data_IF_804115743395
#
_entry.id   IF_804115743395
#
_cell.length_a   1.000
_cell.length_b   1.000
_cell.length_c   1.000
_cell.angle_alpha   90.00
_cell.angle_beta   90.00
_cell.angle_gamma   90.00
#
_symmetry.space_group_name_H-M   'P 1'
#
loop_
_entity.id
_entity.type
_entity.pdbx_description
1 polymer ?
#
# COMPACT_ATOMS: atom_id res chain seq x y z
N UNK A 1 -15.27 -10.77 -26.12
CA UNK A 1 -15.38 -10.43 -24.66
C UNK A 1 -14.21 -9.81 -24.06
N UNK A 2 -14.84 -7.98 -24.33
CA UNK A 2 -13.98 -7.35 -24.25
C UNK A 2 -11.99 -6.66 -23.58
N UNK A 3 -11.67 -7.18 -24.77
CA UNK A 3 -10.37 -6.51 -24.67
C UNK A 3 -10.68 -4.44 -24.07
N UNK A 4 -10.30 -4.40 -23.04
CA UNK A 4 -10.12 -2.45 -22.80
C UNK A 4 -8.78 -2.80 -22.41
N UNK A 5 -7.78 -2.53 -23.16
CA UNK A 5 -6.75 -1.63 -23.00
C UNK A 5 -6.19 -0.97 -21.58
N UNK A 6 -5.32 -1.53 -21.02
CA UNK A 6 -4.55 -1.03 -20.18
C UNK A 6 -3.44 0.03 -20.74
N UNK A 7 -4.19 0.98 -21.57
CA UNK A 7 -3.31 2.01 -22.41
C UNK A 7 -3.16 3.28 -21.59
N UNK A 8 -2.23 3.25 -21.25
CA UNK A 8 -1.02 4.64 -21.15
C UNK A 8 -2.31 5.76 -20.38
N UNK A 9 -2.50 5.83 -19.08
CA UNK A 9 -2.04 7.12 -18.20
C UNK A 9 -1.04 7.38 -18.08
N UNK A 10 -0.38 8.45 -18.80
CA UNK A 10 0.70 9.07 -18.55
C UNK A 10 0.36 10.65 -18.12
N UNK A 11 -0.17 10.48 -16.74
CA UNK A 11 -0.33 11.61 -16.11
C UNK A 11 1.29 12.29 -15.35
N UNK A 12 0.88 13.56 -14.99
CA UNK A 12 2.29 14.47 -14.52
C UNK A 12 2.25 14.49 -12.85
N UNK A 13 2.22 12.93 -12.22
CA UNK A 13 2.42 12.41 -11.14
C UNK A 13 3.42 11.44 -10.39
N UNK A 14 4.43 11.27 -11.05
CA UNK A 14 5.41 11.03 -11.03
C UNK A 14 6.11 11.65 -9.90
N UNK A 15 5.92 10.98 -8.34
CA UNK A 15 7.11 11.51 -7.41
C UNK A 15 8.52 10.25 -7.93
N UNK A 16 8.82 10.81 -9.21
CA UNK A 16 10.00 10.69 -9.57
C UNK A 16 11.56 11.88 -8.48
N UNK A 17 11.44 11.99 -7.48
CA UNK A 17 12.22 12.04 -6.57
C UNK A 17 13.17 11.04 -6.21
N UNK A 18 14.28 11.18 -6.80
CA UNK A 18 15.71 10.60 -6.80
C UNK A 18 15.81 9.44 -6.37
N UNK A 19 14.97 8.22 -5.93
CA UNK A 19 14.92 7.57 -4.55
C UNK A 19 16.35 7.24 -4.25
N UNK A 20 16.43 7.29 -2.91
CA UNK A 20 17.96 6.94 -2.03
C UNK A 20 18.02 5.11 -1.97
N UNK A 21 19.08 5.11 -1.32
CA UNK A 21 19.39 3.74 -1.49
C UNK A 21 18.74 3.36 -0.11
N UNK A 22 18.48 4.02 0.57
CA UNK A 22 17.74 3.83 1.65
C UNK A 22 16.46 3.47 1.61
N UNK A 23 15.23 4.14 0.87
CA UNK A 23 14.10 4.20 0.10
C UNK A 23 13.95 2.75 -0.33
N UNK A 24 14.86 2.12 -1.43
CA UNK A 24 14.63 0.90 -1.96
C UNK A 24 14.77 -0.29 -0.84
N UNK A 25 16.00 -0.31 0.12
CA UNK A 25 16.07 -0.92 1.20
C UNK A 25 14.58 -1.32 2.03
N UNK A 26 14.12 -0.46 2.46
CA UNK A 26 13.21 0.18 3.08
C UNK A 26 11.90 -0.57 2.61
N UNK A 27 11.51 -0.32 1.01
CA UNK A 27 10.61 -0.40 0.45
C UNK A 27 10.83 -2.57 0.23
N UNK A 28 11.98 -2.38 -0.12
CA UNK A 28 12.36 -4.18 0.20
C UNK A 28 11.20 -5.01 0.99
N UNK A 29 11.83 -4.30 2.22
CA UNK A 29 11.82 -5.22 3.49
C UNK A 29 10.21 -4.75 3.75
N UNK A 30 9.24 -3.99 3.08
CA UNK A 30 7.76 -3.60 3.27
C UNK A 30 7.44 -4.97 2.77
N UNK A 31 8.04 -4.99 1.42
CA UNK A 31 7.64 -5.78 0.08
C UNK A 31 7.60 -7.60 1.06
N UNK A 32 8.51 -7.81 1.69
CA UNK A 32 9.56 -9.58 2.37
C UNK A 32 8.16 -9.57 3.34
N UNK A 33 7.71 -8.36 4.11
CA UNK A 33 6.92 -8.52 5.23
C UNK A 33 5.39 -8.53 4.59
N UNK A 34 5.14 -7.95 3.61
CA UNK A 34 3.77 -8.20 3.11
C UNK A 34 3.72 -9.97 2.38
N UNK A 35 4.76 -10.17 1.95
CA UNK A 35 5.01 -11.53 1.24
C UNK A 35 4.71 -12.74 2.44
N UNK A 36 5.59 -12.24 3.26
CA UNK A 36 5.52 -13.24 4.49
C UNK A 36 4.28 -13.70 5.16
N UNK A 37 3.54 -12.36 5.35
CA UNK A 37 2.65 -12.38 6.06
C UNK A 37 1.20 -12.85 4.99
N UNK A 38 1.38 -12.97 4.18
CA UNK A 38 0.19 -13.89 2.63
C UNK A 38 0.59 -14.98 3.18
N UNK A 39 1.50 -15.36 2.96
CA UNK A 39 2.66 -17.06 2.99
C UNK A 39 1.87 -17.77 3.80
N UNK A 40 1.35 -16.90 5.09
CA UNK A 40 0.98 -17.82 6.23
C UNK A 40 -0.10 -18.20 5.58
N UNK A 41 -1.16 -18.11 5.14
CA UNK A 41 -2.24 -18.67 4.98
C UNK A 41 -2.15 -20.54 3.95
N UNK A 42 -0.73 -20.59 3.40
CA UNK A 42 -0.25 -21.42 2.23
C UNK A 42 0.16 -22.43 3.45
N UNK A 43 0.38 -22.31 4.68
CA UNK A 43 0.65 -23.43 5.41
C UNK A 43 -0.08 -23.30 7.06
N UNK A 44 -1.18 -22.68 7.20
CA UNK A 44 -1.74 -22.45 8.57
C UNK A 44 -3.26 -22.16 8.07
N UNK A 45 -4.15 -22.15 8.50
CA UNK A 45 -5.71 -21.66 8.40
C UNK A 45 -6.04 -20.15 8.30
N UNK A 46 -6.09 -19.40 7.12
CA UNK A 46 -6.44 -18.70 6.94
C UNK A 46 -7.17 -17.30 7.85
N UNK A 47 -8.33 -18.40 8.80
CA UNK A 47 -8.94 -17.43 9.77
C UNK A 47 -7.90 -17.05 11.00
N UNK A 48 -7.28 -17.45 11.19
CA UNK A 48 -5.77 -17.43 12.06
C UNK A 48 -5.20 -15.91 11.84
N UNK A 49 -5.06 -15.33 10.38
CA UNK A 49 -4.93 -13.94 10.14
C UNK A 49 -5.94 -13.05 9.76
N UNK A 50 -5.47 -11.63 10.02
CA UNK A 50 -6.56 -10.26 10.07
C UNK A 50 -6.02 -9.27 10.87
N UNK A 51 -5.22 -9.06 9.61
CA UNK A 51 -4.55 -7.52 9.82
C UNK A 51 -4.51 -6.71 8.48
N UNK A 52 -6.10 -6.59 8.29
CA UNK A 52 -6.46 -5.81 6.68
C UNK A 52 -5.85 -4.11 6.80
N UNK A 53 -5.86 -3.16 7.74
CA UNK A 53 -5.41 -1.95 7.59
C UNK A 53 -3.48 -1.91 7.65
N UNK A 54 -3.23 -2.90 8.37
CA UNK A 54 -1.45 -3.32 8.18
C UNK A 54 -1.00 -3.37 6.58
N UNK A 55 -1.85 -4.82 6.05
CA UNK A 55 -1.70 -5.28 5.15
C UNK A 55 -2.18 -3.64 3.95
N UNK A 56 -2.68 -3.32 4.15
CA UNK A 56 -3.41 -1.81 3.61
C UNK A 56 -1.98 -0.86 3.40
N UNK A 57 -1.44 -0.50 4.39
CA UNK A 57 -0.70 0.62 4.41
C UNK A 57 0.89 0.15 4.03
N UNK A 58 1.00 -1.51 4.00
CA UNK A 58 2.44 -1.99 3.28
C UNK A 58 1.83 -2.04 1.47
N UNK A 59 1.21 -2.05 1.25
CA UNK A 59 0.67 -2.36 -0.38
C UNK A 59 1.17 -0.75 -0.64
N UNK A 60 0.57 0.06 0.11
CA UNK A 60 0.66 1.28 -0.77
C UNK A 60 1.24 1.76 -0.04
N UNK A 61 2.65 1.96 1.10
CA UNK A 61 3.84 2.08 1.13
C UNK A 61 4.65 1.76 -0.26
N UNK A 62 4.58 0.56 -0.60
CA UNK A 62 5.55 0.12 -1.32
C UNK A 62 5.25 1.05 -2.96
N UNK A 63 3.45 0.76 -3.01
CA UNK A 63 3.63 1.37 -4.03
C UNK A 63 3.93 3.34 -4.58
N UNK A 64 3.79 4.01 -3.01
CA UNK A 64 4.03 4.98 -2.85
C UNK A 64 5.82 5.20 -3.36
N UNK A 65 6.51 4.37 -2.97
CA UNK A 65 8.02 4.42 -3.53
C UNK A 65 8.12 3.68 -5.06
N UNK A 66 7.33 3.16 -5.53
CA UNK A 66 7.53 2.96 -6.91
C UNK A 66 7.05 4.08 -7.72
N UNK A 67 6.07 5.00 -6.88
CA UNK A 67 5.49 6.40 -7.57
C UNK A 67 3.98 5.50 -8.71
N UNK A 68 3.88 4.65 -7.46
CA UNK A 68 2.47 3.78 -8.51
C UNK A 68 1.30 4.75 -7.39
N UNK A 69 0.06 4.81 -8.04
CA UNK A 69 -1.05 5.02 -7.63
C UNK A 69 -1.77 4.16 -7.60
N UNK A 70 -2.64 3.69 -6.31
CA UNK A 70 -3.60 2.63 -5.86
C UNK A 70 -4.58 2.73 -6.18
N UNK A 71 -5.54 2.13 -7.19
CA UNK A 71 -7.34 2.27 -7.08
C UNK A 71 -7.88 1.81 -5.14
N UNK A 72 -8.99 2.36 -5.36
CA UNK A 72 -9.76 2.04 -3.74
C UNK A 72 -9.75 0.47 -3.95
N UNK A 73 -10.59 -0.16 -5.40
CA UNK A 73 -10.60 -1.46 -5.76
C UNK A 73 -9.28 -2.66 -5.51
N UNK A 74 -8.28 -1.98 -5.58
CA UNK A 74 -6.59 -2.60 -5.64
C UNK A 74 -6.57 -2.33 -4.07
N UNK A 75 -6.31 -1.36 -3.27
CA UNK A 75 -6.11 -0.98 -2.06
C UNK A 75 -7.08 -2.10 -0.99
N UNK A 76 -8.55 -2.52 -1.34
CA UNK A 76 -9.35 -3.77 -1.24
C UNK A 76 -9.06 -5.00 -1.15
N UNK A 77 -8.28 -5.38 -2.44
CA UNK A 77 -8.06 -6.49 -2.19
C UNK A 77 -6.62 -7.03 -1.73
N UNK A 78 -5.75 -5.95 -1.47
CA UNK A 78 -4.23 -5.76 -0.94
C UNK A 78 -4.60 -6.16 0.70
N UNK A 79 -5.93 -5.82 1.34
CA UNK A 79 -6.39 -5.72 2.75
C UNK A 79 -6.38 -7.65 3.49
N UNK A 80 -6.54 -7.92 1.93
CA UNK A 80 -6.58 -9.43 2.19
C UNK A 80 -8.44 -9.87 2.89
N UNK A 81 -9.12 -9.30 2.98
CA UNK A 81 -10.21 -9.01 4.16
C UNK A 81 -11.65 -8.97 2.81
N UNK A 82 -12.86 -9.32 3.21
CA UNK A 82 -13.50 -8.94 2.79
C UNK A 82 -13.72 -7.67 2.32
N UNK A 83 -14.44 -7.00 1.15
CA UNK A 83 -14.44 -5.83 0.25
C UNK A 83 -15.28 -4.94 1.21
N UNK A 84 -16.10 -5.23 2.38
CA UNK A 84 -16.78 -3.84 3.00
C UNK A 84 -15.66 -3.52 4.19
N UNK A 85 -15.61 -4.79 4.60
CA UNK A 85 -14.49 -4.73 6.02
C UNK A 85 -13.29 -4.06 5.20
N UNK A 86 -12.99 -3.90 4.06
CA UNK A 86 -11.46 -3.12 3.41
C UNK A 86 -12.12 -2.30 3.46
N UNK A 87 -13.20 -1.37 3.10
CA UNK A 87 -13.58 -0.29 2.57
C UNK A 87 -13.65 0.40 4.46
N UNK A 88 -14.08 -0.06 5.34
CA UNK A 88 -14.53 0.28 6.75
C UNK A 88 -13.07 0.81 7.23
N UNK A 89 -11.88 0.22 6.91
CA UNK A 89 -10.56 0.55 7.38
C UNK A 89 -9.88 1.49 6.59
N UNK A 90 -10.20 1.17 5.01
CA UNK A 90 -9.74 2.61 3.94
C UNK A 90 -10.53 4.01 4.62
N UNK A 91 -11.51 3.84 5.53
CA UNK A 91 -12.15 4.96 5.72
C UNK A 91 -12.10 5.89 6.96
N UNK A 92 -11.50 4.60 7.87
CA UNK A 92 -10.90 4.91 9.16
C UNK A 92 -9.71 5.37 8.66
N UNK A 93 -8.61 4.69 7.95
CA UNK A 93 -7.11 5.49 8.21
C UNK A 93 -7.48 7.13 7.17
N UNK A 94 -8.33 6.93 6.87
CA UNK A 94 -8.80 8.14 6.24
C UNK A 94 -8.36 9.38 7.27
N UNK A 95 -10.10 8.88 8.06
CA UNK A 95 -10.08 9.68 9.25
C UNK A 95 -8.86 10.24 10.14
N UNK A 96 -8.13 8.78 10.31
CA UNK A 96 -6.67 9.21 11.00
C UNK A 96 -5.49 9.90 10.13
N UNK A 97 -5.69 10.26 9.06
CA UNK A 97 -4.88 11.05 8.29
C UNK A 97 -3.44 10.15 7.60
N UNK A 98 -3.88 9.09 7.85
CA UNK A 98 -2.91 8.05 7.80
C UNK A 98 -2.97 7.44 6.08
N UNK A 99 -3.95 7.71 5.32
CA UNK A 99 -4.18 8.03 3.54
C UNK A 99 -5.10 8.68 3.54
N UNK A 100 -4.75 9.48 1.74
CA UNK A 100 -5.58 9.89 1.68
C UNK A 100 -5.83 10.14 -0.09
N UNK A 101 -7.21 10.12 -0.34
CA UNK A 101 -8.19 9.53 -1.95
C UNK A 101 -7.82 10.92 -2.43
N UNK A 102 -7.51 10.82 -4.01
CA UNK A 102 -7.31 11.32 -4.89
C UNK A 102 -8.40 10.73 -6.11
N UNK A 103 -9.41 11.77 -6.61
CA UNK A 103 -10.12 11.99 -7.81
C UNK A 103 -8.85 12.07 -8.86
N UNK A 104 -9.52 11.32 -9.76
CA UNK A 104 -9.09 11.25 -10.83
C UNK A 104 -9.62 12.28 -12.06
N UNK A 105 -8.74 13.26 -12.37
CA UNK A 105 -8.94 14.34 -12.79
C UNK A 105 -9.44 14.24 -14.81
N UNK A 106 -9.55 12.99 -15.20
CA UNK A 106 -10.00 12.84 -16.17
C UNK A 106 -11.01 11.78 -15.87
N UNK A 107 -11.52 10.82 -15.20
CA UNK A 107 -12.35 10.08 -14.67
C UNK A 107 -12.63 10.21 -13.46
N UNK A 108 -13.80 11.03 -12.90
CA UNK A 108 -14.32 11.08 -11.68
C UNK A 108 -14.79 10.01 -10.89
N UNK A 109 -14.90 9.15 -11.87
CA UNK A 109 -15.45 7.75 -11.21
C UNK A 109 -14.33 6.94 -10.78
N UNK A 110 -12.92 7.01 -11.37
CA UNK A 110 -11.87 6.29 -10.23
C UNK A 110 -10.86 7.39 -9.43
N UNK A 111 -11.19 6.52 -8.17
CA UNK A 111 -10.77 7.08 -6.99
C UNK A 111 -9.62 6.86 -6.94
N UNK A 112 -8.15 7.07 -6.33
CA UNK A 112 -6.84 6.62 -6.10
C UNK A 112 -6.85 6.79 -4.67
N UNK A 113 -5.65 6.03 -3.87
CA UNK A 113 -5.37 6.27 -2.68
C UNK A 113 -3.80 6.39 -2.61
N UNK A 114 -3.50 6.82 -1.60
CA UNK A 114 -1.93 6.76 -1.27
C UNK A 114 -1.90 7.13 0.46
N UNK A 115 -0.98 6.65 0.77
CA UNK A 115 -0.69 6.85 2.10
C UNK A 115 0.07 8.55 2.08
N UNK A 116 -0.30 9.08 2.92
CA UNK A 116 0.32 10.39 3.62
C UNK A 116 2.07 10.58 4.39
N UNK A 117 2.52 11.75 4.28
CA UNK A 117 3.62 11.83 4.61
C UNK A 117 3.72 11.22 6.55
N UNK A 118 2.72 11.61 6.92
CA UNK A 118 2.69 10.99 8.74
C UNK A 118 2.92 9.34 8.54
N UNK A 119 2.33 8.72 7.60
CA UNK A 119 2.04 7.20 7.78
C UNK A 119 3.14 7.12 7.01
N UNK A 120 4.16 7.26 5.74
CA UNK A 120 5.39 7.30 5.61
C UNK A 120 6.41 7.23 6.40
N UNK A 121 6.63 8.12 7.32
CA UNK A 121 7.85 8.55 8.19
C UNK A 121 7.34 7.98 9.31
N UNK A 122 5.91 7.16 9.52
CA UNK A 122 5.99 6.04 10.69
C UNK A 122 6.40 4.69 9.88
N UNK A 123 5.98 4.71 9.22
CA UNK A 123 6.33 3.26 8.55
C UNK A 123 7.82 3.15 8.37
N UNK A 124 8.52 4.19 7.89
CA UNK A 124 9.86 4.42 7.21
C UNK A 124 10.78 4.09 9.32
N UNK A 125 9.95 4.94 10.16
CA UNK A 125 10.69 4.75 10.91
C UNK A 125 10.31 3.16 11.89
N UNK A 126 9.52 2.90 11.78
CA UNK A 126 9.61 1.19 12.14
C UNK A 126 10.44 -0.09 11.31
N UNK A 127 10.42 0.27 9.99
CA UNK A 127 11.40 -0.23 9.44
C UNK A 127 12.76 -0.18 9.57
N UNK A 128 12.97 0.84 10.39
CA UNK A 128 14.79 1.54 10.28
C UNK A 128 15.05 0.83 11.39
N UNK A 129 13.94 0.60 12.62
CA UNK A 129 13.80 0.02 14.33
C UNK A 129 14.20 -1.46 13.77
N UNK A 130 13.26 -2.50 12.85
CA UNK A 130 13.47 -3.71 12.49
C UNK A 130 14.82 -3.87 12.15
N UNK A 131 15.52 -3.29 11.05
CA UNK A 131 17.15 -3.85 10.17
C UNK A 131 17.58 -3.35 11.04
N UNK A 132 17.88 -2.38 12.09
CA UNK A 132 18.41 -2.42 13.22
C UNK A 132 18.48 -3.84 14.16
N UNK A 133 17.23 -4.17 14.62
CA UNK A 133 17.75 -5.34 15.21
C UNK A 133 18.01 -6.76 14.86
N UNK A 134 18.34 -6.33 13.04
CA UNK A 134 19.06 -7.75 12.68
C UNK A 134 20.21 -7.40 12.44
N UNK A 135 20.94 -6.47 13.31
CA UNK A 135 21.97 -6.19 13.19
C UNK A 135 23.15 -6.31 13.93
N UNK A 136 22.76 -6.35 15.40
CA UNK A 136 23.44 -6.47 16.62
C UNK A 136 23.57 -8.01 16.44
#
# INVERSE_FOLDING_TARGET
MDSLDEDEVRDDWTVAGNRSSRDISMMQVAREMLTARRRRSDYLPADFFGEPAWDMLLDLYIAHHEGKLISVSSACIASGGSATTALRWLARLETLQWVTRISDDNDRRRIYVRITDLAEQAISSWIAHLIGLRGD
#
